data_IF_772257647401
#
_entry.id   IF_772257647401
#
_cell.length_a   1.000
_cell.length_b   1.000
_cell.length_c   1.000
_cell.angle_alpha   90.00
_cell.angle_beta   90.00
_cell.angle_gamma   90.00
#
_symmetry.space_group_name_H-M   'P 1'
#
loop_
_entity.id
_entity.type
_entity.pdbx_description
1 polymer ?
#
# COMPACT_ATOMS: atom_id res chain seq x y z
N UNK A 1 22.83 39.86 -58.33
CA UNK A 1 21.73 39.28 -58.49
C UNK A 1 21.86 38.88 -56.96
N UNK A 2 20.39 39.10 -56.31
CA UNK A 2 20.33 39.25 -55.11
C UNK A 2 19.68 37.66 -55.09
N UNK A 3 20.40 36.36 -54.24
CA UNK A 3 19.59 34.99 -54.18
C UNK A 3 19.15 35.48 -52.87
N UNK A 4 17.46 34.78 -53.00
CA UNK A 4 16.68 34.41 -51.89
C UNK A 4 16.83 33.15 -51.41
N UNK A 5 17.06 32.70 -50.44
CA UNK A 5 17.70 31.29 -49.34
C UNK A 5 15.68 31.24 -49.37
N UNK A 6 15.76 30.42 -49.64
CA UNK A 6 14.30 29.64 -49.40
C UNK A 6 14.35 28.92 -48.06
N UNK A 7 12.98 28.83 -47.10
CA UNK A 7 13.28 29.03 -45.57
C UNK A 7 12.91 27.28 -45.44
N UNK A 8 14.03 26.53 -44.70
CA UNK A 8 13.90 25.10 -44.42
C UNK A 8 12.71 24.95 -43.93
N UNK A 9 12.14 23.31 -44.59
CA UNK A 9 10.93 23.04 -43.71
C UNK A 9 11.08 23.07 -42.78
N UNK A 10 9.85 23.14 -41.83
CA UNK A 10 9.84 23.13 -40.55
C UNK A 10 9.63 21.41 -40.22
N UNK A 11 11.07 20.73 -39.42
CA UNK A 11 11.06 20.05 -39.12
C UNK A 11 9.73 19.39 -38.36
N UNK A 12 9.10 18.32 -38.85
CA UNK A 12 7.78 17.82 -37.92
C UNK A 12 8.50 17.22 -36.90
N UNK A 13 7.96 18.20 -35.49
CA UNK A 13 8.44 18.05 -34.02
C UNK A 13 8.04 16.54 -33.83
N UNK A 14 8.84 15.66 -33.72
CA UNK A 14 8.43 14.38 -33.03
C UNK A 14 7.38 13.90 -32.27
N UNK A 15 6.85 13.28 -32.82
CA UNK A 15 5.41 12.71 -32.40
C UNK A 15 5.74 12.18 -31.19
N UNK A 16 5.92 12.73 -30.15
CA UNK A 16 5.90 12.28 -28.57
C UNK A 16 5.14 10.79 -28.52
N UNK A 17 5.20 9.40 -28.26
CA UNK A 17 4.50 8.43 -28.13
C UNK A 17 3.51 8.77 -26.70
N UNK A 18 2.15 8.31 -27.21
CA UNK A 18 1.04 8.53 -26.51
C UNK A 18 1.14 7.76 -25.50
N UNK A 19 0.71 8.26 -24.12
CA UNK A 19 0.53 8.14 -22.63
C UNK A 19 -0.22 6.87 -22.94
N UNK A 20 0.03 5.36 -21.68
CA UNK A 20 -1.00 4.37 -21.78
C UNK A 20 -1.93 4.91 -20.78
N UNK A 21 -3.18 4.76 -21.36
CA UNK A 21 -4.27 5.32 -20.47
C UNK A 21 -5.22 3.81 -20.32
N UNK A 22 -5.83 4.13 -19.01
CA UNK A 22 -6.81 2.77 -18.77
C UNK A 22 -7.62 3.62 -17.59
N UNK A 23 -8.87 2.67 -17.77
CA UNK A 23 -10.20 3.06 -16.65
C UNK A 23 -9.78 2.97 -15.27
N UNK A 24 -8.89 2.24 -14.71
CA UNK A 24 -8.68 1.51 -13.57
C UNK A 24 -7.09 1.46 -13.85
N UNK A 25 -6.40 1.15 -12.76
CA UNK A 25 -4.46 0.69 -12.45
C UNK A 25 -4.49 0.73 -11.09
N UNK A 26 -3.88 -0.87 -10.51
CA UNK A 26 -3.19 -0.75 -9.31
C UNK A 26 -1.59 -0.71 -9.27
N UNK A 27 -1.47 -0.78 -8.35
CA UNK A 27 0.03 -0.20 -8.46
C UNK A 27 1.36 -1.44 -8.62
N UNK A 28 2.46 -0.99 -9.56
CA UNK A 28 3.32 -2.22 -9.78
C UNK A 28 3.58 -3.21 -8.96
N UNK A 29 3.33 -4.70 -8.92
CA UNK A 29 4.01 -5.48 -7.80
C UNK A 29 3.96 -7.05 -8.46
N UNK A 30 5.15 -7.29 -8.12
CA UNK A 30 5.58 -8.95 -9.05
C UNK A 30 6.06 -8.41 -10.30
N UNK A 31 6.77 -7.13 -10.89
CA UNK A 31 7.04 -7.10 -12.18
C UNK A 31 5.44 -6.45 -13.25
N UNK A 32 4.39 -6.42 -13.04
CA UNK A 32 3.33 -6.51 -13.05
C UNK A 32 2.28 -5.58 -12.35
N UNK A 33 1.34 -4.77 -13.22
CA UNK A 33 0.20 -3.95 -12.81
C UNK A 33 -0.98 -4.83 -13.55
N UNK A 34 -1.94 -4.36 -12.31
CA UNK A 34 -3.23 -4.85 -12.95
C UNK A 34 -4.17 -3.55 -13.25
N UNK A 35 -4.75 -3.63 -14.87
CA UNK A 35 -5.27 -2.38 -15.62
C UNK A 35 -6.61 -2.98 -16.24
N UNK A 36 -7.56 -2.16 -16.58
CA UNK A 36 -8.79 -2.80 -17.13
C UNK A 36 -8.60 -1.14 -18.20
N UNK A 37 -9.13 -1.51 -19.53
CA UNK A 37 -9.20 -0.70 -20.06
C UNK A 37 -10.99 -1.22 -20.88
N UNK A 38 -11.89 -0.80 -21.00
CA UNK A 38 -13.81 -1.18 -21.00
C UNK A 38 -13.30 -2.22 -20.41
N UNK A 39 -14.05 -3.56 -21.29
CA UNK A 39 -14.31 -4.82 -20.35
C UNK A 39 -12.59 -6.09 -20.37
N UNK A 40 -11.81 -5.09 -21.06
CA UNK A 40 -10.25 -6.22 -20.52
C UNK A 40 -9.78 -5.44 -19.33
N UNK A 41 -9.78 -6.66 -18.16
CA UNK A 41 -9.04 -6.63 -17.27
C UNK A 41 -8.06 -7.64 -17.67
N UNK A 42 -6.61 -7.08 -17.40
CA UNK A 42 -5.58 -7.94 -17.16
C UNK A 42 -4.23 -7.66 -16.88
N UNK A 43 -2.88 -8.04 -16.94
CA UNK A 43 -1.68 -7.11 -16.39
C UNK A 43 -0.68 -6.97 -17.33
N UNK A 44 -0.72 -5.15 -17.15
CA UNK A 44 0.96 -5.09 -17.87
C UNK A 44 2.24 -5.26 -17.18
N UNK A 45 3.11 -4.94 -17.64
CA UNK A 45 4.95 -5.00 -16.93
C UNK A 45 5.46 -4.18 -17.44
N UNK A 46 6.75 -3.80 -16.28
CA UNK A 46 7.40 -2.70 -17.02
C UNK A 46 7.84 -1.92 -18.47
N UNK A 47 7.35 -2.95 -19.24
CA UNK A 47 7.25 -1.73 -20.57
C UNK A 47 5.69 -1.19 -20.84
N UNK A 48 5.06 -1.81 -20.08
CA UNK A 48 3.24 -1.66 -20.79
C UNK A 48 2.74 -2.38 -21.44
N UNK A 49 3.69 -3.39 -21.74
CA UNK A 49 2.87 -4.64 -22.57
C UNK A 49 2.11 -5.30 -21.85
N UNK A 50 0.66 -5.75 -22.09
CA UNK A 50 -0.38 -6.71 -22.22
C UNK A 50 0.12 -7.70 -21.92
N UNK A 51 0.69 -8.84 -20.50
CA UNK A 51 1.25 -10.21 -20.59
C UNK A 51 0.51 -10.83 -19.83
N UNK A 52 -0.58 -10.35 -19.46
CA UNK A 52 -1.58 -11.31 -18.60
C UNK A 52 -3.03 -11.53 -19.24
N UNK A 53 -3.43 -11.82 -19.41
CA UNK A 53 -5.15 -11.56 -20.14
C UNK A 53 -5.72 -12.55 -18.89
N UNK A 54 -6.96 -11.77 -18.13
CA UNK A 54 -7.32 -12.94 -16.83
C UNK A 54 -8.96 -13.35 -18.05
N UNK A 55 -8.84 -14.70 -18.39
CA UNK A 55 -9.73 -15.85 -19.26
C UNK A 55 -10.71 -15.44 -18.84
N UNK A 56 -11.43 -15.15 -17.76
CA UNK A 56 -12.67 -15.13 -17.35
C UNK A 56 -13.28 -13.80 -17.41
N UNK A 57 -14.34 -14.14 -17.93
CA UNK A 57 -14.73 -12.53 -19.05
C UNK A 57 -15.74 -11.92 -17.10
N UNK A 58 -16.27 -12.72 -16.35
CA UNK A 58 -17.37 -12.25 -15.18
C UNK A 58 -16.43 -11.81 -13.87
N UNK A 59 -14.68 -11.53 -14.14
CA UNK A 59 -13.88 -10.97 -13.09
C UNK A 59 -14.22 -9.51 -13.45
N UNK A 60 -14.43 -8.88 -12.29
CA UNK A 60 -15.28 -7.30 -12.55
C UNK A 60 -13.93 -6.85 -11.60
N UNK A 61 -12.54 -7.11 -10.45
CA UNK A 61 -11.73 -7.01 -10.05
C UNK A 61 -10.63 -7.48 -10.10
N UNK A 62 -9.89 -7.42 -10.33
CA UNK A 62 -8.22 -8.05 -9.55
C UNK A 62 -7.03 -7.02 -8.75
N UNK A 63 -7.03 -7.48 -7.98
CA UNK A 63 -5.61 -6.84 -7.47
C UNK A 63 -4.50 -6.93 -7.61
N UNK A 64 -2.82 -6.26 -6.89
CA UNK A 64 -1.97 -7.30 -7.60
C UNK A 64 -1.40 -8.31 -7.28
N UNK A 65 -0.48 -9.01 -7.44
CA UNK A 65 -0.14 -10.11 -7.43
C UNK A 65 0.60 -10.29 -6.04
N UNK A 66 0.59 -11.31 -5.21
CA UNK A 66 1.20 -11.86 -4.08
C UNK A 66 1.38 -13.21 -4.06
N UNK A 67 2.67 -13.66 -4.13
CA UNK A 67 3.25 -14.63 -4.04
C UNK A 67 2.68 -15.62 -5.35
N UNK A 68 2.64 -14.87 -6.70
CA UNK A 68 2.28 -14.92 -8.15
C UNK A 68 0.20 -15.63 -7.91
N UNK A 69 -0.10 -15.02 -6.86
CA UNK A 69 -1.63 -15.32 -7.07
C UNK A 69 -2.46 -14.22 -6.55
N UNK A 70 -3.23 -12.92 -7.43
CA UNK A 70 -3.81 -12.34 -7.32
C UNK A 70 -5.28 -12.42 -6.86
N UNK A 71 -5.46 -11.87 -5.54
CA UNK A 71 -7.19 -11.66 -5.37
C UNK A 71 -8.34 -11.26 -6.86
N UNK A 72 -9.18 -11.85 -7.02
CA UNK A 72 -9.89 -11.61 -7.81
C UNK A 72 -11.58 -11.96 -7.65
N UNK A 73 -12.44 -11.22 -8.17
CA UNK A 73 -13.55 -11.28 -8.00
C UNK A 73 -14.50 -11.27 -9.15
N UNK A 74 -15.49 -12.47 -8.91
CA UNK A 74 -16.52 -12.36 -9.87
C UNK A 74 -18.36 -12.84 -9.15
N UNK A 75 -18.98 -12.00 -9.58
CA UNK A 75 -20.01 -11.57 -8.96
C UNK A 75 -19.61 -10.80 -7.47
N UNK A 76 -20.28 -11.81 -6.25
CA UNK A 76 -20.18 -11.71 -5.20
C UNK A 76 -19.42 -12.81 -4.59
N UNK A 77 -18.06 -13.47 -5.19
CA UNK A 77 -17.61 -14.58 -4.94
C UNK A 77 -15.84 -13.91 -5.24
N UNK A 78 -14.96 -14.44 -4.35
CA UNK A 78 -13.65 -14.07 -4.62
C UNK A 78 -13.20 -15.83 -5.23
N UNK A 79 -12.02 -15.59 -5.38
CA UNK A 79 -11.15 -16.39 -6.08
C UNK A 79 -9.55 -16.02 -6.13
N UNK A 80 -8.80 -16.96 -6.73
CA UNK A 80 -7.69 -16.29 -6.61
C UNK A 80 -7.32 -16.80 -8.91
N UNK A 81 -6.41 -15.62 -8.73
CA UNK A 81 -5.88 -16.04 -10.78
C UNK A 81 -4.53 -15.97 -10.40
N UNK A 82 -4.08 -17.00 -11.09
CA UNK A 82 -2.33 -17.79 -11.64
C UNK A 82 -1.79 -16.11 -12.32
N UNK A 83 -0.15 -16.08 -12.94
CA UNK A 83 0.41 -15.21 -14.16
C UNK A 83 0.26 -15.66 -15.06
N UNK A 84 -1.01 -16.91 -15.26
CA UNK A 84 -1.86 -16.93 -16.77
C UNK A 84 -3.06 -16.45 -16.95
N UNK A 85 -3.27 -15.78 -15.74
CA UNK A 85 -4.35 -15.18 -16.15
C UNK A 85 -5.83 -16.37 -15.91
N UNK A 86 -5.28 -17.65 -15.39
CA UNK A 86 -6.60 -18.70 -14.73
C UNK A 86 -6.65 -18.43 -13.85
N UNK A 87 -8.05 -19.46 -13.12
CA UNK A 87 -8.54 -19.24 -11.77
C UNK A 87 -7.18 -20.22 -11.48
N UNK A 88 -6.64 -19.99 -10.56
CA UNK A 88 -5.71 -21.01 -9.59
C UNK A 88 -6.55 -21.47 -8.65
N UNK A 89 -7.29 -20.52 -8.05
CA UNK A 89 -8.49 -21.21 -7.28
C UNK A 89 -9.74 -20.59 -7.38
N UNK A 90 -10.41 -21.46 -7.81
CA UNK A 90 -11.74 -20.96 -8.69
C UNK A 90 -12.76 -20.03 -7.26
N UNK A 91 -13.41 -19.21 -7.88
CA UNK A 91 -14.08 -18.49 -6.99
C UNK A 91 -15.28 -19.47 -5.97
N UNK A 92 -15.00 -19.21 -4.69
CA UNK A 92 -15.88 -20.16 -3.90
C UNK A 92 -16.09 -18.91 -2.25
N UNK A 93 -15.68 -18.35 -2.16
CA UNK A 93 -15.20 -17.23 -0.65
C UNK A 93 -15.85 -15.77 -1.10
N UNK A 94 -17.08 -16.01 -0.07
CA UNK A 94 -17.61 -14.39 0.09
C UNK A 94 -16.35 -13.26 0.29
N UNK A 95 -15.35 -13.75 1.00
CA UNK A 95 -14.53 -12.30 1.62
C UNK A 95 -12.87 -13.27 1.78
N UNK A 96 -12.07 -12.39 1.06
CA UNK A 96 -10.85 -13.14 0.62
C UNK A 96 -10.03 -12.05 1.17
N UNK A 97 -8.45 -12.57 1.59
CA UNK A 97 -7.71 -11.23 1.41
C UNK A 97 -5.95 -12.21 0.65
N UNK A 98 -5.19 -11.23 0.29
CA UNK A 98 -4.03 -11.52 -0.91
C UNK A 98 -3.44 -12.74 0.01
N UNK A 99 -2.48 -13.37 -0.45
CA UNK A 99 -1.95 -14.39 -0.07
C UNK A 99 -0.51 -13.69 1.11
N UNK A 100 -0.21 -13.99 1.76
CA UNK A 100 0.83 -13.83 2.77
C UNK A 100 2.11 -14.88 3.48
N UNK A 101 2.98 -14.88 3.40
CA UNK A 101 3.60 -15.86 3.94
C UNK A 101 2.98 -17.53 3.78
N UNK A 102 2.89 -17.60 2.43
CA UNK A 102 1.68 -18.96 1.92
C UNK A 102 0.36 -19.15 2.43
N UNK A 103 -0.21 -18.27 3.06
CA UNK A 103 -1.54 -18.40 3.60
C UNK A 103 -2.59 -17.20 3.15
N UNK A 104 -3.42 -17.53 3.19
CA UNK A 104 -4.53 -16.14 2.53
C UNK A 104 -5.66 -16.74 3.69
N UNK A 105 -6.21 -15.92 3.96
CA UNK A 105 -7.28 -15.52 5.16
C UNK A 105 -8.41 -15.36 4.17
N UNK A 106 -9.32 -16.53 4.45
CA UNK A 106 -11.20 -16.59 3.29
C UNK A 106 -11.60 -16.59 4.17
N UNK A 107 -13.15 -16.06 3.92
CA UNK A 107 -14.22 -16.48 4.63
C UNK A 107 -15.14 -18.04 4.47
N UNK A 108 -15.15 -18.78 5.20
CA UNK A 108 -15.88 -19.88 4.83
C UNK A 108 -16.82 -19.95 6.10
N UNK A 109 -18.33 -19.67 4.68
CA UNK A 109 -19.67 -19.90 5.79
C UNK A 109 -19.53 -18.64 6.65
N UNK A 110 -19.71 -18.25 7.17
CA UNK A 110 -19.73 -16.77 8.38
C UNK A 110 -17.79 -16.60 9.27
N UNK A 111 -17.34 -17.63 9.05
CA UNK A 111 -16.56 -17.39 10.07
C UNK A 111 -15.39 -17.57 8.66
N UNK A 112 -14.12 -16.95 9.15
CA UNK A 112 -12.91 -17.18 8.18
C UNK A 112 -11.97 -18.31 8.98
N UNK A 113 -11.28 -18.49 8.30
CA UNK A 113 -10.26 -19.39 8.34
C UNK A 113 -8.65 -19.08 7.04
N UNK A 114 -8.36 -20.44 7.12
CA UNK A 114 -6.74 -19.81 5.84
C UNK A 114 -6.99 -21.10 5.21
N UNK A 115 -6.41 -20.56 3.83
CA UNK A 115 -6.01 -21.57 2.82
C UNK A 115 -4.76 -21.44 2.53
N UNK A 116 -4.27 -22.55 1.96
CA UNK A 116 -2.34 -22.40 1.33
C UNK A 116 -2.97 -22.41 -0.30
N UNK A 117 -1.96 -22.19 -1.16
CA UNK A 117 -2.30 -21.61 -2.12
C UNK A 117 -2.40 -22.79 -3.22
N UNK A 118 -2.66 -23.78 -3.01
CA UNK A 118 -3.51 -24.85 -3.64
C UNK A 118 -5.54 -24.72 -3.20
N UNK A 119 -6.00 -23.89 -2.55
CA UNK A 119 -6.75 -23.70 -2.03
C UNK A 119 -7.66 -24.32 -1.03
N UNK A 120 -6.61 -25.30 -0.60
CA UNK A 120 -6.66 -26.03 0.46
C UNK A 120 -6.67 -25.61 1.98
N UNK A 121 -7.62 -25.86 2.93
CA UNK A 121 -7.93 -25.14 4.41
C UNK A 121 -6.54 -26.16 4.90
N UNK A 122 -5.82 -25.21 5.56
CA UNK A 122 -4.82 -25.54 6.43
C UNK A 122 -5.51 -24.93 7.83
N UNK A 123 -5.99 -24.21 8.07
CA UNK A 123 -6.93 -23.73 8.99
C UNK A 123 -8.23 -23.58 8.99
N UNK A 124 -9.08 -24.87 9.66
CA UNK A 124 -10.65 -24.58 9.41
C UNK A 124 -11.56 -23.22 9.67
N UNK A 125 -12.32 -23.05 8.84
CA UNK A 125 -13.11 -21.53 9.95
C UNK A 125 -13.85 -21.85 10.90
N UNK A 126 -13.06 -21.20 11.84
CA UNK A 126 -13.95 -20.72 13.37
C UNK A 126 -13.86 -19.40 13.55
N UNK A 127 -12.87 -18.37 13.11
CA UNK A 127 -12.76 -17.57 13.60
C UNK A 127 -13.99 -16.26 13.11
N UNK A 128 -14.11 -14.86 13.91
CA UNK A 128 -15.43 -13.96 13.34
C UNK A 128 -14.21 -12.90 12.41
N UNK A 129 -13.24 -13.05 12.73
CA UNK A 129 -12.03 -11.75 11.90
C UNK A 129 -10.89 -12.83 11.87
N UNK A 130 -10.11 -12.26 11.01
CA UNK A 130 -8.66 -13.08 10.61
C UNK A 130 -7.93 -12.05 10.07
N UNK A 131 -7.06 -11.71 10.01
CA UNK A 131 -6.26 -10.96 9.04
C UNK A 131 -4.96 -11.84 8.53
N UNK A 132 -4.38 -11.28 7.58
CA UNK A 132 -3.01 -11.82 6.62
C UNK A 132 -1.72 -12.00 7.92
N UNK A 133 -1.08 -13.22 7.35
CA UNK A 133 0.27 -13.38 8.38
C UNK A 133 0.95 -12.11 7.94
N UNK A 134 2.01 -11.85 8.89
CA UNK A 134 3.08 -11.20 9.20
C UNK A 134 3.95 -11.51 9.95
N UNK A 135 4.96 -11.36 9.85
CA UNK A 135 6.25 -12.28 10.53
C UNK A 135 6.29 -13.51 11.49
N UNK A 136 5.50 -13.69 10.47
CA UNK A 136 5.18 -15.74 11.11
C UNK A 136 3.48 -15.57 12.27
N UNK A 137 3.12 -14.79 12.12
CA UNK A 137 1.70 -14.18 13.15
C UNK A 137 0.66 -13.45 12.20
N UNK A 138 -0.38 -14.50 12.18
CA UNK A 138 -1.91 -13.88 12.06
C UNK A 138 -2.63 -13.44 13.18
N UNK A 139 -3.03 -12.67 13.40
CA UNK A 139 -3.82 -11.88 14.03
C UNK A 139 -5.38 -12.61 13.99
N UNK A 140 -5.98 -13.25 14.96
CA UNK A 140 -7.43 -13.73 14.88
C UNK A 140 -8.03 -13.20 16.06
N UNK A 141 -9.71 -13.36 15.89
CA UNK A 141 -10.58 -12.99 16.63
C UNK A 141 -11.50 -13.80 16.47
N UNK A 142 -11.61 -14.59 17.90
CA UNK A 142 -12.93 -15.33 18.40
C UNK A 142 -13.25 -15.25 20.30
N UNK A 143 -14.60 -15.88 20.62
CA UNK A 143 -15.28 -15.08 21.50
C UNK A 143 -15.49 -14.20 21.60
N UNK A 144 -15.16 -12.97 20.72
CA UNK A 144 -15.27 -11.36 20.92
C UNK A 144 -13.69 -10.93 21.26
N UNK A 145 -12.67 -11.56 21.27
CA UNK A 145 -11.49 -11.23 21.90
C UNK A 145 -9.99 -11.59 21.25
N UNK A 146 -9.37 -11.18 20.52
CA UNK A 146 -8.13 -11.52 20.09
C UNK A 146 -7.04 -12.18 20.53
N UNK A 147 -6.30 -12.99 19.34
CA UNK A 147 -5.21 -13.94 20.02
C UNK A 147 -4.57 -13.82 18.70
N UNK A 148 -3.17 -14.59 18.49
CA UNK A 148 -2.86 -15.38 17.15
C UNK A 148 -1.80 -16.26 17.02
N UNK A 149 -2.27 -16.77 16.06
CA UNK A 149 -1.67 -18.35 15.61
C UNK A 149 -0.47 -17.81 14.65
N UNK A 150 -0.19 -19.17 14.99
CA UNK A 150 1.08 -19.46 13.93
C UNK A 150 0.72 -20.50 12.75
N UNK A 151 1.65 -20.37 11.57
CA UNK A 151 0.81 -20.67 10.07
C UNK A 151 0.77 -22.23 10.34
N UNK A 152 0.61 -23.61 11.44
CA UNK A 152 0.28 -24.17 11.67
C UNK A 152 -1.58 -24.04 12.13
N UNK A 153 -1.26 -23.32 12.67
CA UNK A 153 -2.79 -23.27 13.41
C UNK A 153 -3.13 -23.36 15.03
N UNK A 154 -1.62 -23.51 15.40
CA UNK A 154 -1.49 -23.04 17.15
C UNK A 154 -1.69 -21.51 17.45
N UNK A 155 -1.92 -21.96 18.54
CA UNK A 155 -2.16 -20.20 19.63
C UNK A 155 -0.47 -20.20 19.86
N UNK A 156 -0.09 -19.26 19.02
CA UNK A 156 1.34 -18.61 19.40
C UNK A 156 0.99 -17.44 20.68
N UNK A 157 0.18 -16.55 20.94
CA UNK A 157 -0.50 -16.14 21.77
C UNK A 157 -2.30 -16.16 21.99
N UNK A 158 -2.69 -16.67 22.93
CA UNK A 158 -3.82 -16.61 23.38
C UNK A 158 -4.77 -15.56 22.76
N UNK A 159 -6.17 -16.07 23.27
CA UNK A 159 -7.33 -14.90 23.23
C UNK A 159 -7.57 -14.36 24.66
N UNK A 160 -6.99 -13.09 24.18
CA UNK A 160 -7.40 -11.83 25.44
C UNK A 160 -7.20 -10.62 25.32
N UNK A 161 -7.02 -10.11 24.00
CA UNK A 161 -7.09 -8.81 23.79
C UNK A 161 -8.07 -8.10 23.58
N UNK A 162 -8.49 -7.41 23.59
CA UNK A 162 -9.98 -6.42 23.20
C UNK A 162 -9.82 -5.84 21.87
N UNK A 163 -8.11 -5.78 21.60
CA UNK A 163 -7.97 -5.52 20.40
C UNK A 163 -6.67 -5.79 19.91
N UNK A 164 -5.82 -5.99 18.74
CA UNK A 164 -4.71 -6.44 18.45
C UNK A 164 -4.54 -6.10 17.13
N UNK A 165 -3.52 -5.63 16.25
CA UNK A 165 -3.18 -5.64 15.17
C UNK A 165 -2.17 -6.22 14.47
N UNK A 166 -1.80 -6.18 13.45
CA UNK A 166 -0.42 -7.66 12.77
C UNK A 166 0.47 -7.02 13.42
N UNK A 167 1.76 -7.67 13.81
CA UNK A 167 3.14 -7.40 13.96
C UNK A 167 3.65 -6.96 12.76
N UNK A 168 4.22 -5.96 12.98
CA UNK A 168 5.56 -5.00 12.23
C UNK A 168 6.49 -4.55 12.96
N UNK A 169 7.64 -4.67 12.77
CA UNK A 169 9.02 -4.65 13.23
C UNK A 169 8.88 -5.52 14.71
N UNK A 170 8.32 -6.60 14.35
CA UNK A 170 8.55 -7.25 15.67
C UNK A 170 7.76 -6.48 17.09
N UNK A 171 6.62 -5.91 16.76
CA UNK A 171 5.98 -5.19 17.70
C UNK A 171 4.14 -5.48 16.88
N UNK A 172 3.28 -5.65 17.83
CA UNK A 172 1.96 -5.60 17.67
C UNK A 172 1.07 -4.76 18.73
N UNK A 173 0.22 -3.34 17.99
CA UNK A 173 -0.05 -2.59 18.52
C UNK A 173 -1.39 -3.32 19.33
N UNK A 174 -1.68 -3.48 20.95
CA UNK A 174 -3.24 -4.24 21.79
C UNK A 174 -3.16 -3.26 22.43
N UNK A 175 -4.72 -3.04 22.51
CA UNK A 175 -5.25 -2.68 23.68
C UNK A 175 -6.19 -3.11 24.81
N UNK A 176 -5.99 -2.86 25.80
CA UNK A 176 -6.64 -2.53 26.78
C UNK A 176 -7.93 -1.25 27.17
N UNK A 177 -8.56 -1.88 27.90
CA UNK A 177 -10.19 -0.71 27.82
C UNK A 177 -9.53 0.08 26.88
N UNK A 178 -8.92 1.38 27.22
CA UNK A 178 -8.98 2.81 26.47
C UNK A 178 -7.35 3.23 26.01
N UNK A 179 -5.97 2.34 26.54
CA UNK A 179 -5.35 2.51 26.59
C UNK A 179 -4.51 1.98 25.60
N UNK A 180 -3.12 1.79 24.79
CA UNK A 180 -2.70 1.26 24.16
C UNK A 180 -1.23 0.96 24.19
N UNK A 181 -0.95 0.28 23.56
CA UNK A 181 0.44 -0.52 23.81
C UNK A 181 0.73 -1.53 23.05
N UNK A 182 2.02 -2.32 23.16
CA UNK A 182 2.89 -3.05 22.39
C UNK A 182 2.90 -4.75 22.65
N UNK A 183 2.90 -5.52 22.25
CA UNK A 183 3.45 -7.07 22.50
C UNK A 183 5.15 -7.27 21.55
N UNK A 184 5.43 -8.01 21.84
CA UNK A 184 6.45 -8.89 21.54
C UNK A 184 6.27 -10.13 21.05
N UNK A 185 6.59 -10.69 20.01
CA UNK A 185 6.37 -12.16 19.32
C UNK A 185 5.93 -13.35 20.47
N UNK A 186 6.35 -13.09 21.63
CA UNK A 186 6.50 -14.13 22.75
C UNK A 186 5.27 -14.04 23.58
N UNK A 187 4.22 -12.56 22.90
CA UNK A 187 3.24 -12.59 23.68
C UNK A 187 3.41 -11.42 25.13
N UNK A 188 4.60 -11.54 25.19
CA UNK A 188 4.95 -10.42 26.56
C UNK A 188 4.14 -9.14 26.61
N UNK A 189 4.54 -7.57 26.70
CA UNK A 189 3.75 -6.60 26.61
C UNK A 189 5.45 -6.34 26.73
N UNK A 190 5.58 -5.54 25.24
CA UNK A 190 7.20 -4.73 25.29
C UNK A 190 6.71 -3.65 25.67
N UNK A 191 5.71 -3.00 25.57
CA UNK A 191 5.21 -1.69 25.24
C UNK A 191 4.60 -1.32 26.43
N UNK A 192 4.34 -1.08 27.61
CA UNK A 192 3.25 -0.67 28.62
C UNK A 192 1.93 0.00 27.96
N UNK A 193 0.66 -0.46 28.36
CA UNK A 193 -0.27 0.20 28.10
C UNK A 193 -0.45 1.46 28.72
N UNK A 194 0.19 2.33 28.24
CA UNK A 194 -0.08 3.98 28.72
C UNK A 194 -0.76 4.99 27.54
N UNK A 195 -0.73 4.65 26.75
CA UNK A 195 -1.05 5.82 24.69
C UNK A 195 -2.59 5.87 24.95
N UNK A 196 -2.75 6.87 24.57
CA UNK A 196 -4.56 7.13 23.68
C UNK A 196 -4.76 6.92 22.88
N UNK A 197 -3.53 6.83 21.98
CA UNK A 197 -3.33 5.76 20.49
C UNK A 197 -1.92 5.77 20.15
N UNK A 198 -2.36 4.34 19.10
CA UNK A 198 -0.98 3.91 19.14
C UNK A 198 -1.05 3.12 17.29
N UNK A 199 0.16 3.66 16.89
CA UNK A 199 -0.23 2.71 15.11
C UNK A 199 1.12 1.71 15.13
N UNK A 200 1.54 0.95 14.31
CA UNK A 200 2.48 -0.04 13.81
C UNK A 200 3.66 0.88 13.78
N UNK A 201 4.85 -0.20 13.89
CA UNK A 201 6.13 0.47 13.34
C UNK A 201 6.50 0.18 12.34
N UNK A 202 6.89 0.99 12.03
CA UNK A 202 7.27 2.04 10.40
C UNK A 202 8.86 2.43 10.68
N UNK A 203 9.92 2.01 9.93
CA UNK A 203 11.27 2.75 10.10
C UNK A 203 11.78 2.33 11.42
N UNK A 204 11.29 1.48 12.12
CA UNK A 204 12.18 1.86 13.36
C UNK A 204 11.29 2.70 14.41
N UNK A 205 10.18 3.58 14.08
CA UNK A 205 9.42 4.30 14.71
C UNK A 205 8.00 3.76 15.16
N UNK A 206 7.58 3.90 15.60
CA UNK A 206 6.64 4.06 15.89
C UNK A 206 4.86 5.67 16.31
N UNK A 207 4.50 6.05 15.33
CA UNK A 207 3.57 7.37 15.89
C UNK A 207 2.68 6.79 17.05
N UNK A 208 2.84 7.55 18.46
CA UNK A 208 1.74 7.24 19.56
C UNK A 208 1.29 8.73 20.00
N UNK A 209 0.00 8.60 20.69
CA UNK A 209 -0.54 9.87 20.99
C UNK A 209 -0.52 9.68 22.55
N UNK A 210 -0.43 10.56 22.82
CA UNK A 210 -0.61 11.14 24.55
C UNK A 210 -1.30 12.19 24.44
N UNK A 211 -2.66 12.39 25.55
CA UNK A 211 -3.72 13.22 25.42
C UNK A 211 -4.18 13.73 23.90
N UNK A 212 -4.00 14.94 23.21
CA UNK A 212 -4.65 15.12 22.00
C UNK A 212 -3.25 15.22 21.03
N UNK A 213 -2.31 15.19 21.32
CA UNK A 213 -1.10 15.08 20.49
C UNK A 213 -0.02 13.99 20.37
N UNK A 214 0.40 13.92 18.93
CA UNK A 214 1.35 12.57 18.70
C UNK A 214 2.45 13.10 18.46
N UNK A 215 3.60 11.71 18.90
CA UNK A 215 4.74 11.89 19.00
C UNK A 215 5.59 10.37 18.09
N UNK A 216 6.83 10.23 18.72
CA UNK A 216 7.37 8.73 17.91
C UNK A 216 7.97 8.17 19.27
N UNK A 217 7.65 7.11 19.32
CA UNK A 217 8.91 6.23 19.90
C UNK A 217 9.74 4.83 19.30
N UNK A 218 10.86 4.58 19.83
CA UNK A 218 11.30 3.70 19.60
C UNK A 218 10.64 1.89 19.70
N UNK A 219 11.33 1.30 19.26
CA UNK A 219 10.72 -0.39 20.06
C UNK A 219 11.39 -0.59 21.65
N UNK A 220 11.81 0.18 22.08
CA UNK A 220 12.22 -0.19 23.48
C UNK A 220 11.16 0.75 24.42
N UNK A 221 10.07 2.01 23.58
CA UNK A 221 9.56 2.35 24.16
C UNK A 221 9.53 3.92 24.76
N UNK A 222 10.88 4.41 24.21
CA UNK A 222 11.67 5.54 24.14
C UNK A 222 11.26 6.36 23.40
N UNK A 223 10.61 7.33 23.82
CA UNK A 223 10.13 8.61 23.27
C UNK A 223 11.69 9.25 22.37
N UNK A 224 11.89 8.93 20.88
CA UNK A 224 12.36 10.02 20.31
C UNK A 224 11.94 11.15 19.78
N UNK A 225 10.89 11.35 19.74
CA UNK A 225 9.92 12.62 19.44
C UNK A 225 9.08 12.32 20.24
N UNK A 226 9.11 13.69 21.75
CA UNK A 226 7.63 13.50 22.44
C UNK A 226 6.21 14.33 21.78
N UNK A 227 5.50 14.28 22.49
CA UNK A 227 3.94 14.23 21.63
C UNK A 227 4.05 15.86 21.55
N UNK A 228 3.51 16.05 20.67
CA UNK A 228 4.15 17.59 20.12
C UNK A 228 3.07 18.21 18.77
N UNK A 229 2.74 17.13 18.13
CA UNK A 229 2.08 16.93 16.69
C UNK A 229 0.59 17.03 16.67
N UNK A 230 -0.19 18.12 16.28
CA UNK A 230 -1.96 17.53 16.18
C UNK A 230 -1.82 16.92 15.23
N UNK A 231 -1.39 16.46 14.17
CA UNK A 231 -1.30 15.43 13.27
C UNK A 231 0.27 14.60 13.35
N UNK A 232 0.04 13.14 12.71
CA UNK A 232 1.74 12.48 12.30
C UNK A 232 1.13 11.73 11.45
N UNK A 233 1.64 10.99 10.57
CA UNK A 233 1.45 10.02 9.71
C UNK A 233 2.86 8.84 10.28
N UNK A 234 2.82 7.57 9.65
CA UNK A 234 3.95 6.50 10.00
C UNK A 234 5.29 7.19 9.25
N UNK A 235 6.50 6.72 9.69
CA UNK A 235 7.62 7.05 9.04
C UNK A 235 8.10 5.87 8.05
N UNK A 236 8.67 6.46 7.12
CA UNK A 236 8.81 5.71 5.64
C UNK A 236 9.82 6.69 5.07
N UNK A 237 10.89 5.80 4.78
CA UNK A 237 12.22 6.17 4.57
C UNK A 237 12.76 7.41 4.97
N UNK A 238 12.81 7.27 6.07
CA UNK A 238 12.78 8.18 7.27
C UNK A 238 12.59 9.28 7.64
N UNK A 239 11.21 9.91 6.55
CA UNK A 239 10.23 10.99 6.98
C UNK A 239 8.58 10.55 7.80
N UNK A 240 8.09 11.56 8.25
CA UNK A 240 7.14 11.34 8.35
C UNK A 240 6.13 12.60 8.36
N UNK A 241 5.36 12.27 8.15
CA UNK A 241 4.18 13.47 7.65
C UNK A 241 3.68 14.20 8.90
N UNK A 242 3.82 15.66 9.69
CA UNK A 242 3.70 15.84 10.81
C UNK A 242 2.56 17.36 10.45
N UNK A 243 1.92 17.63 11.31
CA UNK A 243 0.90 18.90 11.49
C UNK A 243 1.14 19.32 13.00
N UNK A 244 1.67 20.48 13.08
CA UNK A 244 1.89 21.50 14.19
C UNK A 244 1.11 22.87 13.59
N UNK A 245 0.40 23.01 14.85
CA UNK A 245 -0.36 24.65 14.92
C UNK A 245 -1.21 25.23 13.66
N UNK A 246 -1.47 24.45 12.34
CA UNK A 246 -2.08 24.33 10.99
C UNK A 246 -0.88 24.34 10.18
N UNK A 247 0.63 24.14 10.55
CA UNK A 247 1.44 24.01 9.53
C UNK A 247 1.57 22.33 9.40
N UNK A 248 1.93 21.69 8.17
CA UNK A 248 1.91 20.83 7.67
C UNK A 248 3.61 20.92 6.77
N UNK A 249 4.47 19.74 7.10
CA UNK A 249 5.20 19.04 6.57
C UNK A 249 6.06 17.88 6.41
N UNK A 250 6.86 17.64 6.48
CA UNK A 250 7.97 16.39 6.94
C UNK A 250 9.24 16.66 8.10
N UNK A 251 9.14 16.07 8.70
CA UNK A 251 10.27 15.69 10.18
C UNK A 251 11.26 14.62 9.56
N UNK A 252 12.41 14.75 9.85
CA UNK A 252 13.29 13.63 10.14
C UNK A 252 13.18 12.55 11.40
N UNK A 253 13.48 11.47 11.81
CA UNK A 253 13.71 10.98 12.90
C UNK A 253 14.50 11.60 14.48
N UNK A 254 14.74 12.46 13.87
CA UNK A 254 15.01 13.49 15.18
C UNK A 254 13.84 14.39 15.66
N UNK A 255 13.35 14.67 14.66
CA UNK A 255 11.94 15.49 14.94
C UNK A 255 11.91 16.89 14.35
N UNK A 256 13.57 17.27 13.67
CA UNK A 256 13.77 18.52 12.97
C UNK A 256 13.05 18.15 11.79
N UNK A 257 12.18 19.74 11.32
CA UNK A 257 11.63 19.79 10.42
C UNK A 257 12.31 19.84 8.78
N UNK A 258 12.53 19.14 7.98
CA UNK A 258 13.32 18.99 7.25
C UNK A 258 12.60 19.58 5.44
N UNK A 259 11.21 19.20 5.52
CA UNK A 259 10.70 19.84 4.50
C UNK A 259 9.30 20.69 5.31
N UNK A 260 9.22 21.85 4.84
CA UNK A 260 8.09 22.60 5.15
C UNK A 260 7.43 22.86 3.83
N UNK A 261 6.20 22.56 3.90
CA UNK A 261 5.21 22.75 2.52
C UNK A 261 4.10 23.58 2.70
N UNK A 262 3.40 24.35 1.89
CA UNK A 262 1.52 24.91 1.40
C UNK A 262 1.09 23.59 0.66
N UNK A 263 1.66 22.24 1.47
CA UNK A 263 1.04 21.20 0.76
C UNK A 263 -0.48 21.07 1.12
N UNK A 264 -1.94 21.00 0.40
CA UNK A 264 -3.07 20.88 1.45
C UNK A 264 -3.12 19.45 1.44
N UNK A 265 -2.19 18.02 0.38
CA UNK A 265 -1.66 17.01 1.14
C UNK A 265 -0.40 16.70 0.83
N UNK A 266 0.17 15.59 1.15
CA UNK A 266 1.36 14.63 1.15
C UNK A 266 1.31 13.39 2.00
N UNK A 267 1.70 12.70 1.47
CA UNK A 267 2.35 10.80 1.35
C UNK A 267 3.41 10.79 1.72
N UNK A 268 3.29 9.40 2.30
CA UNK A 268 4.57 9.24 2.64
C UNK A 268 5.55 8.31 1.75
N UNK A 269 6.84 8.70 2.02
CA UNK A 269 7.81 8.28 1.10
C UNK A 269 8.03 6.97 0.48
N UNK A 270 8.01 6.93 -0.79
CA UNK A 270 7.75 5.67 -1.97
C UNK A 270 9.35 5.84 -2.79
N UNK A 271 10.36 4.86 -3.10
CA UNK A 271 11.41 4.93 -3.80
C UNK A 271 11.62 6.34 -4.01
N UNK A 272 12.37 7.06 -2.77
CA UNK A 272 12.81 8.75 -2.84
C UNK A 272 11.82 9.54 -3.08
N UNK A 273 10.72 9.26 -3.30
CA UNK A 273 9.76 10.64 -3.93
C UNK A 273 8.39 10.39 -3.41
N UNK A 274 7.71 11.08 -2.99
CA UNK A 274 6.33 11.82 -2.45
C UNK A 274 5.95 12.50 -3.10
N UNK A 275 4.11 12.03 -3.20
CA UNK A 275 3.12 12.58 -3.92
C UNK A 275 2.74 13.78 -3.06
N UNK A 276 2.95 14.80 -3.55
CA UNK A 276 2.26 16.02 -2.89
C UNK A 276 1.20 17.04 -3.76
N UNK A 277 -0.22 17.46 -2.99
CA UNK A 277 -1.26 18.18 -3.28
C UNK A 277 -0.97 19.79 -3.21
N UNK A 278 -0.97 20.70 -4.67
CA UNK A 278 -1.01 21.83 -4.27
C UNK A 278 -1.62 22.55 -5.88
N UNK A 279 -2.45 22.77 -4.91
CA UNK A 279 -3.72 23.95 -5.95
C UNK A 279 -4.49 22.75 -6.29
N UNK A 280 -5.23 21.48 -5.70
CA UNK A 280 -5.84 20.48 -6.69
C UNK A 280 -4.55 19.81 -7.36
N UNK A 281 -3.42 19.77 -7.56
CA UNK A 281 -2.99 18.57 -8.51
C UNK A 281 -1.97 18.33 -7.71
N UNK A 282 -1.76 16.85 -8.45
CA UNK A 282 -0.62 16.25 -7.62
C UNK A 282 0.60 16.46 -8.24
N UNK A 283 1.77 16.17 -7.72
CA UNK A 283 3.02 16.10 -7.72
C UNK A 283 3.80 15.26 -7.30
N UNK A 284 5.10 15.30 -7.47
CA UNK A 284 6.11 14.47 -6.38
C UNK A 284 7.64 15.60 -5.65
N UNK A 285 7.94 14.99 -4.63
CA UNK A 285 8.78 15.75 -4.05
C UNK A 285 10.14 14.41 -3.57
N UNK A 286 11.55 15.03 -4.04
CA UNK A 286 12.07 14.19 -3.41
C UNK A 286 12.41 14.66 -1.90
N UNK A 287 13.51 13.47 -1.09
CA UNK A 287 13.69 13.60 0.10
C UNK A 287 14.60 14.89 0.70
N UNK A 288 15.09 15.85 0.11
CA UNK A 288 15.33 17.14 0.27
C UNK A 288 13.98 18.12 0.32
N UNK A 289 12.76 17.58 -0.30
CA UNK A 289 11.90 19.03 -0.61
C UNK A 289 11.80 19.56 -2.32
N UNK A 290 12.88 19.19 -3.28
CA UNK A 290 12.48 19.37 -4.13
C UNK A 290 12.10 18.92 -5.44
N UNK A 291 10.66 19.59 -5.49
CA UNK A 291 9.91 19.36 -6.21
C UNK A 291 10.49 18.38 -7.96
N UNK A 292 10.82 17.25 -8.00
CA UNK A 292 11.39 16.54 -9.08
C UNK A 292 10.10 16.25 -10.02
N UNK A 293 8.63 16.08 -9.76
CA UNK A 293 7.72 16.04 -10.97
C UNK A 293 6.72 17.25 -10.43
N UNK A 294 6.33 18.03 -11.06
CA UNK A 294 5.47 19.14 -11.19
C UNK A 294 4.04 19.02 -10.86
N UNK A 295 3.33 19.60 -9.57
CA UNK A 295 1.69 19.38 -9.48
C UNK A 295 1.35 20.15 -10.96
N UNK A 296 0.93 18.30 -11.29
CA UNK A 296 -0.14 18.86 -12.84
C UNK A 296 -1.31 17.48 -12.92
N UNK A 297 -1.60 16.59 -11.93
CA UNK A 297 -2.20 15.05 -11.87
C UNK A 297 -2.76 15.87 -11.06
N UNK A 298 -4.00 15.24 -11.57
CA UNK A 298 -5.47 15.40 -10.67
C UNK A 298 -5.54 14.17 -9.87
N UNK A 299 -4.82 13.05 -10.13
CA UNK A 299 -4.53 12.21 -8.70
C UNK A 299 -3.40 11.32 -9.15
N UNK A 300 -2.65 10.94 -7.81
CA UNK A 300 -1.09 10.22 -7.63
C UNK A 300 -1.41 9.26 -6.62
N UNK A 301 -0.37 8.06 -7.28
CA UNK A 301 -0.13 6.52 -6.46
C UNK A 301 1.16 7.20 -5.89
N UNK A 302 1.67 6.34 -4.86
CA UNK A 302 3.02 5.96 -4.30
C UNK A 302 4.00 5.26 -5.61
N UNK A 303 5.32 5.44 -5.65
CA UNK A 303 6.27 4.90 -6.58
C UNK A 303 6.32 3.52 -5.84
N UNK A 304 6.19 2.81 -6.63
CA UNK A 304 6.39 0.58 -6.47
C UNK A 304 7.15 0.18 -7.77
N UNK A 305 7.89 -0.17 -7.62
CA UNK A 305 8.87 -0.79 -8.59
C UNK A 305 9.35 0.15 -9.72
N UNK A 306 9.93 1.21 -9.84
CA UNK A 306 10.15 2.28 -10.44
C UNK A 306 9.07 3.14 -10.84
N UNK A 307 7.45 2.94 -10.42
CA UNK A 307 6.77 3.12 -11.63
C UNK A 307 5.15 3.87 -10.55
N UNK A 308 5.10 4.83 -10.60
CA UNK A 308 3.61 5.40 -9.93
C UNK A 308 2.95 5.12 -10.89
N UNK A 309 1.15 4.78 -10.91
CA UNK A 309 0.04 5.41 -11.60
C UNK A 309 -0.12 7.12 -11.00
N UNK A 310 -0.65 7.53 -12.19
CA UNK A 310 -1.38 9.16 -11.89
C UNK A 310 -2.77 8.58 -12.66
N UNK A 311 -3.35 10.19 -12.44
CA UNK A 311 -4.70 10.51 -13.25
C UNK A 311 -4.70 11.85 -14.07
N UNK A 312 -5.01 11.22 -15.53
CA UNK A 312 -4.89 12.15 -15.96
C UNK A 312 -6.16 12.31 -17.07
N UNK A 313 -7.28 13.18 -17.28
CA UNK A 313 -8.41 13.41 -17.99
C UNK A 313 -8.82 12.25 -17.73
N UNK A 314 -9.02 11.79 -15.93
CA UNK A 314 -9.97 10.56 -15.81
C UNK A 314 -9.45 9.28 -15.80
N UNK A 315 -8.37 9.53 -16.57
CA UNK A 315 -7.90 7.63 -16.82
C UNK A 315 -6.53 8.02 -16.24
N UNK A 316 -5.85 6.50 -15.61
CA UNK A 316 -5.01 6.45 -15.22
C UNK A 316 -3.65 6.08 -15.95
N UNK A 317 -2.93 6.59 -15.77
CA UNK A 317 -1.25 6.05 -16.45
C UNK A 317 -0.31 5.94 -15.94
N UNK A 318 0.61 5.43 -16.24
CA UNK A 318 2.45 5.22 -15.13
C UNK A 318 3.20 6.01 -16.04
N UNK A 319 3.94 6.93 -14.61
CA UNK A 319 4.75 7.65 -14.71
C UNK A 319 6.41 6.96 -14.02
N UNK A 320 7.32 7.20 -14.74
CA UNK A 320 8.50 6.36 -14.47
C UNK A 320 8.86 8.06 -12.77
N UNK A 321 10.44 7.69 -12.46
CA UNK A 321 10.54 8.52 -11.12
C UNK A 321 10.96 9.77 -12.14
N UNK A 322 11.17 10.25 -13.42
CA UNK A 322 11.65 11.32 -13.91
C UNK A 322 10.19 11.86 -14.24
N UNK A 323 9.32 11.80 -13.82
CA UNK A 323 7.50 11.66 -14.82
C UNK A 323 7.41 11.71 -16.34
N UNK A 324 8.31 10.63 -16.48
CA UNK A 324 7.78 10.17 -18.30
C UNK A 324 7.26 9.58 -18.00
N UNK A 325 5.90 9.36 -18.90
CA UNK A 325 4.96 8.33 -19.31
C UNK A 325 5.09 6.80 -19.42
N UNK A 326 4.56 5.62 -18.84
CA UNK A 326 4.75 4.74 -20.05
C UNK A 326 4.36 5.02 -21.09
N UNK A 327 4.49 4.40 -22.18
CA UNK A 327 3.77 4.47 -23.67
C UNK A 327 3.59 2.88 -24.05
N UNK A 328 3.06 3.32 -25.51
CA UNK A 328 3.14 1.65 -26.22
C UNK A 328 4.57 1.62 -27.23
N UNK A 329 5.20 2.90 -27.18
CA UNK A 329 6.69 2.73 -27.80
C UNK A 329 7.53 1.38 -26.98
N UNK A 330 7.34 1.45 -25.35
CA UNK A 330 7.92 0.49 -24.83
C UNK A 330 7.55 -1.37 -24.80
N UNK A 331 5.80 -0.86 -25.25
CA UNK A 331 5.52 -2.31 -25.01
C UNK A 331 5.70 -3.55 -26.47
N UNK A 332 6.74 -3.40 -26.89
CA UNK A 332 6.92 -3.94 -28.29
C UNK A 332 7.81 -5.50 -27.52
#
# INVERSE_FOLDING_TARGET
MVQFIEPSPLEQSPVMPEPLLFDTAADFAEGTAAVRQGDRLGYIDHSGSLVVTVADANVSVAGPFSEKLALARAGDYHGYIDTTGNWAIAVQFRQAKAFSEGLAAVQGGNTYGFVNTQGQWVIEPQFELAESFSEGLAVVKQEGLYGYLNPAGEWAIPIQFRDAWRFSEARAVVKVDSQYGYLAPDGTIAIPLTFDGAFTFSDGLARVRQGDKWGFINPAGEWMIPAQFDYAADFSENRAVVQQQGQGGYVDSTGTGVIAGEFSYAADFSEGLAAIQVDGRYGYINLAGDVVIPPTFQNAGPFSEGFARVQVNNQWGFIDTQGQFLTESDAR
#
